data_IF_505251787365
#
_entry.id   IF_505251787365
#
_cell.length_a   1.000
_cell.length_b   1.000
_cell.length_c   1.000
_cell.angle_alpha   90.00
_cell.angle_beta   90.00
_cell.angle_gamma   90.00
#
_symmetry.space_group_name_H-M   'P 1'
#
loop_
_entity.id
_entity.type
_entity.pdbx_description
1 polymer ?
#
# COMPACT_ATOMS: atom_id res chain seq x y z
N UNK A 1 13.13 31.02 -7.84
CA UNK A 1 12.84 30.14 -6.45
C UNK A 1 12.15 28.99 -7.10
N UNK A 2 12.05 28.46 -6.40
CA UNK A 2 11.77 26.78 -6.59
C UNK A 2 9.96 26.90 -6.60
N UNK A 3 9.34 26.40 -7.53
CA UNK A 3 7.89 26.13 -7.88
C UNK A 3 7.16 24.87 -7.97
N UNK A 4 6.55 24.92 -8.20
CA UNK A 4 5.57 23.65 -7.51
C UNK A 4 5.21 23.37 -8.80
N UNK A 5 5.51 22.08 -9.35
CA UNK A 5 5.70 21.28 -11.10
C UNK A 5 3.92 22.03 -11.62
N UNK A 6 3.96 22.69 -12.69
CA UNK A 6 2.98 22.84 -13.48
C UNK A 6 2.58 21.67 -14.23
N UNK A 7 3.01 20.54 -14.78
CA UNK A 7 2.95 19.79 -15.66
C UNK A 7 1.36 18.99 -14.71
N UNK A 8 0.43 18.36 -15.63
CA UNK A 8 -1.04 17.71 -15.18
C UNK A 8 -0.54 16.78 -14.20
N UNK A 9 0.14 16.58 -13.35
CA UNK A 9 0.11 15.13 -12.63
C UNK A 9 -0.28 15.24 -11.41
N UNK A 10 -1.28 14.11 -11.79
CA UNK A 10 -2.12 13.36 -10.81
C UNK A 10 -0.74 13.29 -9.09
N UNK A 11 -1.31 13.61 -7.99
CA UNK A 11 -1.10 13.67 -6.45
C UNK A 11 0.47 14.60 -6.43
N UNK A 12 0.24 15.85 -7.04
CA UNK A 12 1.05 17.20 -7.03
C UNK A 12 1.37 17.48 -5.82
N UNK A 13 0.49 17.03 -4.77
CA UNK A 13 0.48 17.73 -3.51
C UNK A 13 -0.52 16.82 -2.84
N UNK A 14 0.23 15.56 -1.92
CA UNK A 14 -0.81 15.01 -0.82
C UNK A 14 -0.66 15.07 0.24
N UNK A 15 -0.92 14.25 1.36
CA UNK A 15 -0.92 14.78 2.52
C UNK A 15 0.73 14.70 3.83
N UNK A 16 1.44 14.09 2.53
CA UNK A 16 2.83 13.91 3.38
C UNK A 16 4.18 14.07 2.28
N UNK A 17 3.79 14.58 0.47
CA UNK A 17 4.55 15.09 -0.23
C UNK A 17 4.15 15.89 -0.84
N UNK A 18 4.78 16.52 -1.69
CA UNK A 18 4.61 17.81 -2.78
C UNK A 18 5.54 17.58 -3.81
N UNK A 19 5.18 18.06 -5.01
CA UNK A 19 6.16 17.91 -6.54
C UNK A 19 6.77 19.59 -7.06
N UNK A 20 7.77 19.25 -6.69
CA UNK A 20 8.48 21.07 -7.49
C UNK A 20 8.97 20.65 -8.70
N UNK A 21 9.08 21.30 -9.83
CA UNK A 21 10.17 21.61 -10.75
C UNK A 21 11.69 21.51 -10.54
N UNK A 22 12.36 20.67 -11.63
CA UNK A 22 13.65 20.77 -11.14
C UNK A 22 14.57 21.84 -11.45
N UNK A 23 15.38 22.01 -10.98
CA UNK A 23 15.88 23.44 -10.92
C UNK A 23 17.21 23.47 -11.56
N UNK A 24 16.97 23.07 -13.28
CA UNK A 24 17.54 23.14 -14.20
C UNK A 24 17.71 24.51 -14.73
N UNK A 25 19.05 25.03 -15.36
CA UNK A 25 19.16 26.49 -15.50
C UNK A 25 19.53 27.12 -14.59
N UNK A 26 19.06 26.65 -13.40
CA UNK A 26 18.98 27.71 -12.31
C UNK A 26 21.02 27.77 -11.33
N UNK A 27 21.67 26.81 -11.57
CA UNK A 27 22.50 26.80 -11.08
C UNK A 27 23.89 26.51 -12.26
N UNK A 28 24.85 27.38 -11.68
CA UNK A 28 26.29 27.60 -13.45
C UNK A 28 27.09 26.96 -12.21
N UNK A 29 28.29 25.98 -12.27
CA UNK A 29 29.53 25.98 -11.94
C UNK A 29 30.22 24.52 -12.63
N UNK A 30 31.41 24.05 -11.19
CA UNK A 30 32.07 22.65 -11.55
C UNK A 30 31.19 21.68 -11.79
N UNK A 31 31.06 20.63 -12.15
CA UNK A 31 30.78 19.13 -12.36
C UNK A 31 30.33 18.72 -10.84
N UNK A 32 31.35 18.74 -10.27
CA UNK A 32 31.36 17.93 -8.65
C UNK A 32 30.32 18.85 -7.65
N UNK A 33 29.85 20.07 -8.34
CA UNK A 33 29.20 20.76 -7.18
C UNK A 33 27.40 19.76 -7.12
N UNK A 34 27.03 19.84 -5.86
CA UNK A 34 25.73 19.00 -5.38
C UNK A 34 24.46 20.23 -5.35
N UNK A 35 23.57 20.34 -5.51
CA UNK A 35 22.61 20.80 -5.35
C UNK A 35 21.73 19.76 -4.52
N UNK A 36 21.39 20.66 -3.28
CA UNK A 36 20.63 19.88 -2.16
C UNK A 36 19.06 20.63 -2.33
N UNK A 37 18.03 20.04 -1.67
CA UNK A 37 16.39 20.71 -1.50
C UNK A 37 16.64 20.83 0.07
N UNK A 38 16.71 22.03 0.65
CA UNK A 38 16.65 22.78 1.67
C UNK A 38 15.26 22.58 1.70
N UNK A 39 14.33 22.14 2.85
CA UNK A 39 12.96 21.67 3.08
C UNK A 39 12.99 22.45 4.59
N UNK A 40 12.48 23.56 4.94
CA UNK A 40 11.94 24.31 6.05
C UNK A 40 10.88 24.83 6.75
N UNK A 41 10.56 24.84 7.72
CA UNK A 41 9.07 25.21 8.14
C UNK A 41 9.75 27.11 8.40
N UNK A 42 7.98 28.24 8.17
CA UNK A 42 8.45 29.23 8.00
C UNK A 42 9.76 30.14 9.13
N UNK A 43 9.26 29.70 10.54
CA UNK A 43 10.57 30.01 11.45
C UNK A 43 11.82 30.14 11.06
N UNK A 44 12.24 28.76 10.61
CA UNK A 44 13.66 28.30 9.98
C UNK A 44 14.17 29.36 9.64
N UNK A 45 13.08 30.08 8.25
CA UNK A 45 13.75 30.80 7.11
C UNK A 45 14.75 32.11 7.25
N UNK A 46 14.37 33.07 8.11
CA UNK A 46 14.94 33.73 8.73
C UNK A 46 16.67 33.96 8.80
N UNK A 47 16.55 32.65 9.71
CA UNK A 47 17.75 32.21 10.59
C UNK A 47 18.48 31.16 9.68
N UNK A 48 18.13 30.67 8.47
CA UNK A 48 18.68 29.44 8.14
C UNK A 48 20.47 29.29 7.48
N UNK A 49 21.53 29.03 7.85
CA UNK A 49 22.74 28.88 7.75
C UNK A 49 22.77 28.01 6.54
N UNK A 50 23.67 28.93 5.56
CA UNK A 50 23.68 27.71 4.30
C UNK A 50 24.89 26.90 4.99
N UNK A 51 25.71 27.54 5.71
CA UNK A 51 27.22 27.00 5.79
C UNK A 51 26.85 25.33 6.88
N UNK A 52 25.96 25.00 7.09
CA UNK A 52 25.83 23.63 8.13
C UNK A 52 25.93 22.98 7.02
N UNK A 53 26.78 21.73 7.22
CA UNK A 53 26.41 20.82 6.69
C UNK A 53 25.35 19.94 6.40
N UNK A 54 24.88 19.01 5.27
CA UNK A 54 23.34 18.40 5.27
C UNK A 54 24.11 16.80 5.58
N UNK A 55 22.55 16.48 6.48
CA UNK A 55 22.84 15.59 6.82
C UNK A 55 23.42 15.98 8.26
N UNK A 56 23.82 16.95 9.10
CA UNK A 56 24.46 17.05 10.75
C UNK A 56 23.26 17.25 11.14
N UNK A 57 23.26 17.14 12.85
CA UNK A 57 21.91 16.85 13.91
C UNK A 57 20.80 17.90 13.56
N UNK A 58 21.61 19.45 12.84
CA UNK A 58 20.60 20.57 12.65
C UNK A 58 20.31 20.45 11.13
N UNK A 59 20.17 19.24 10.53
CA UNK A 59 20.32 19.31 8.96
C UNK A 59 19.50 18.30 8.47
N UNK A 60 19.03 17.19 9.73
CA UNK A 60 18.77 15.56 9.27
C UNK A 60 17.86 15.56 9.63
N UNK A 61 16.93 15.05 8.59
CA UNK A 61 15.27 14.44 8.65
C UNK A 61 15.23 14.07 9.65
N UNK A 62 15.44 13.04 10.55
CA UNK A 62 15.01 12.11 11.55
C UNK A 62 14.79 13.40 12.99
N UNK A 63 15.46 14.53 12.66
CA UNK A 63 14.95 15.38 13.73
C UNK A 63 14.38 16.55 13.39
N UNK A 64 13.53 16.56 12.23
CA UNK A 64 12.60 17.25 11.48
C UNK A 64 11.61 17.22 12.90
N UNK A 65 11.33 18.41 13.22
CA UNK A 65 9.87 19.11 13.77
C UNK A 65 10.52 18.54 15.57
N UNK A 66 11.40 17.88 16.35
CA UNK A 66 11.75 17.34 16.96
C UNK A 66 12.96 18.28 17.73
N UNK A 67 13.85 18.53 16.81
CA UNK A 67 15.21 19.42 17.55
C UNK A 67 15.97 20.23 16.30
N UNK A 68 15.34 20.22 15.48
CA UNK A 68 15.02 21.30 14.02
C UNK A 68 14.22 21.55 13.23
N UNK A 69 14.24 22.56 12.85
CA UNK A 69 12.84 23.30 11.61
C UNK A 69 12.97 23.17 10.44
N UNK A 70 14.52 22.70 10.35
CA UNK A 70 15.23 22.54 8.80
C UNK A 70 15.88 21.31 8.76
N UNK A 71 15.76 20.53 7.19
CA UNK A 71 16.12 19.34 6.89
C UNK A 71 16.64 19.67 5.41
N UNK A 72 17.67 18.94 5.21
CA UNK A 72 17.76 19.14 3.33
C UNK A 72 18.16 17.43 2.85
N UNK A 73 18.00 17.81 1.83
CA UNK A 73 17.57 16.24 0.84
C UNK A 73 17.98 16.35 -0.40
N UNK A 74 17.20 15.36 -1.47
CA UNK A 74 17.72 15.27 -2.71
C UNK A 74 18.99 15.79 -3.27
N UNK A 75 19.86 15.14 -2.61
CA UNK A 75 21.40 15.62 -3.00
C UNK A 75 21.28 15.34 -4.52
N UNK A 76 22.12 15.56 -5.23
CA UNK A 76 22.58 15.40 -6.78
C UNK A 76 23.37 16.65 -7.67
N UNK A 77 24.09 15.95 -8.35
CA UNK A 77 24.68 16.96 -9.28
C UNK A 77 23.75 17.24 -10.80
N UNK A 78 24.65 18.47 -10.78
CA UNK A 78 24.27 19.49 -12.02
C UNK A 78 23.77 18.99 -13.22
N UNK A 79 24.97 17.39 -13.78
CA UNK A 79 24.79 16.66 -14.64
C UNK A 79 23.45 16.03 -14.68
N UNK A 80 22.59 15.99 -13.79
CA UNK A 80 21.47 15.08 -13.54
C UNK A 80 19.88 16.08 -13.49
N UNK A 81 20.58 17.62 -14.28
CA UNK A 81 19.77 18.41 -14.51
C UNK A 81 19.84 19.11 -15.62
N UNK A 82 19.99 18.46 -17.06
CA UNK A 82 20.40 18.99 -18.67
C UNK A 82 19.42 20.33 -18.60
N UNK A 83 19.83 21.16 -19.74
CA UNK A 83 19.42 21.99 -19.94
C UNK A 83 19.81 22.67 -21.26
N UNK A 84 18.49 22.73 -22.33
CA UNK A 84 17.39 22.88 -21.98
C UNK A 84 16.29 21.50 -21.32
N UNK A 85 15.63 21.36 -20.78
CA UNK A 85 14.35 20.87 -20.88
C UNK A 85 13.83 20.19 -22.54
N UNK A 86 13.63 19.09 -22.53
CA UNK A 86 13.17 18.43 -23.76
C UNK A 86 11.82 18.75 -24.15
N UNK A 87 11.54 18.57 -25.02
CA UNK A 87 9.68 18.59 -25.34
C UNK A 87 9.25 17.75 -24.52
N UNK A 88 8.01 17.56 -24.28
CA UNK A 88 7.11 16.07 -23.73
C UNK A 88 7.77 15.60 -22.23
N UNK A 89 8.97 15.91 -21.92
CA UNK A 89 9.62 15.51 -20.78
C UNK A 89 9.16 15.48 -19.50
N UNK A 90 9.13 14.82 -18.31
CA UNK A 90 8.53 14.97 -17.37
C UNK A 90 9.37 15.10 -16.43
N UNK A 91 9.70 16.42 -15.73
CA UNK A 91 11.11 16.62 -15.11
C UNK A 91 10.74 17.20 -13.43
N UNK A 92 10.33 16.83 -12.97
CA UNK A 92 9.97 16.95 -11.27
C UNK A 92 10.63 16.62 -10.29
N UNK A 93 10.96 17.32 -8.82
CA UNK A 93 10.95 16.56 -8.11
C UNK A 93 10.03 16.12 -7.34
N UNK A 94 9.73 15.11 -6.61
CA UNK A 94 8.71 14.66 -5.37
C UNK A 94 9.77 15.07 -4.27
N UNK A 95 8.92 15.60 -3.30
CA UNK A 95 9.47 15.74 -1.72
C UNK A 95 9.20 15.07 -1.10
N UNK A 96 9.31 14.15 0.22
CA UNK A 96 8.98 13.66 0.99
C UNK A 96 8.79 12.03 0.02
N UNK A 97 9.19 11.30 -0.95
CA UNK A 97 8.50 9.91 -1.53
C UNK A 97 9.63 8.67 -0.54
N UNK A 98 10.73 8.94 -0.14
CA UNK A 98 11.41 7.81 0.87
C UNK A 98 10.70 7.36 1.59
N UNK A 99 10.06 5.98 2.02
CA UNK A 99 9.08 5.43 3.40
C UNK A 99 10.00 4.96 4.06
N UNK A 100 11.02 4.69 3.06
CA UNK A 100 11.67 3.04 3.60
C UNK A 100 12.95 3.75 4.22
N UNK A 101 13.51 5.00 4.62
CA UNK A 101 14.31 5.25 5.54
C UNK A 101 14.22 6.65 6.48
N UNK A 102 13.01 6.13 7.00
CA UNK A 102 11.73 7.20 7.51
C UNK A 102 12.44 6.67 8.82
N UNK A 103 12.91 5.89 9.25
CA UNK A 103 13.69 5.01 11.07
C UNK A 103 14.82 4.71 10.81
N UNK A 104 15.51 5.61 9.43
CA UNK A 104 16.81 4.98 9.29
C UNK A 104 17.62 5.85 9.36
N UNK A 105 18.34 6.11 10.86
CA UNK A 105 19.37 7.04 11.63
C UNK A 105 20.75 6.96 10.75
N UNK A 106 21.10 6.17 10.00
CA UNK A 106 21.89 6.37 9.19
C UNK A 106 22.05 6.81 7.54
N UNK A 107 20.69 7.33 7.77
CA UNK A 107 20.59 8.32 6.16
C UNK A 107 20.13 9.46 6.65
N UNK A 108 20.90 10.34 7.61
CA UNK A 108 20.16 11.56 7.64
C UNK A 108 19.82 12.34 6.70
N UNK A 109 19.99 12.22 5.60
CA UNK A 109 19.49 13.52 4.31
C UNK A 109 18.16 12.49 3.66
N UNK A 110 17.53 12.10 4.64
CA UNK A 110 16.40 11.31 3.82
C UNK A 110 15.20 12.14 3.41
N UNK A 111 14.46 11.43 1.95
CA UNK A 111 13.53 12.06 1.36
C UNK A 111 12.56 11.53 2.22
N UNK A 112 12.20 11.68 3.54
CA UNK A 112 11.04 10.87 4.21
C UNK A 112 10.01 11.65 3.98
N UNK A 113 8.71 10.74 4.04
CA UNK A 113 7.22 11.04 4.23
C UNK A 113 7.15 12.70 5.17
N UNK A 114 6.53 13.69 4.56
CA UNK A 114 6.43 15.41 5.08
C UNK A 114 5.31 15.06 6.36
N UNK A 115 5.84 15.03 7.51
CA UNK A 115 4.69 14.64 8.63
C UNK A 115 3.59 15.96 9.44
N UNK A 116 3.38 16.34 8.74
CA UNK A 116 2.63 17.63 9.13
C UNK A 116 2.13 18.43 7.44
N UNK A 117 0.56 18.85 8.08
CA UNK A 117 0.43 19.97 7.08
C UNK A 117 1.67 21.09 6.15
N UNK A 118 2.72 21.77 6.81
CA UNK A 118 3.47 22.70 6.31
C UNK A 118 2.29 23.99 7.27
N UNK A 119 2.53 25.08 6.82
CA UNK A 119 3.25 25.17 5.75
C UNK A 119 4.94 24.72 5.32
N UNK A 120 5.45 24.52 4.18
CA UNK A 120 6.61 24.53 4.23
C UNK A 120 7.04 25.58 3.08
N UNK A 121 8.78 25.83 3.67
CA UNK A 121 8.91 26.93 2.72
C UNK A 121 10.63 26.08 1.91
N UNK A 122 10.72 25.99 0.94
CA UNK A 122 12.04 25.38 -0.05
C UNK A 122 12.85 26.28 -0.55
N UNK A 123 14.04 25.61 -0.80
CA UNK A 123 15.28 26.28 -1.37
C UNK A 123 16.15 25.31 -1.81
N UNK A 124 16.19 25.77 -2.99
CA UNK A 124 18.05 24.64 -3.87
C UNK A 124 19.10 24.99 -3.16
N UNK A 125 19.95 24.94 -2.62
CA UNK A 125 21.40 25.18 -2.27
C UNK A 125 22.49 24.48 -3.20
N UNK A 126 23.39 24.91 -3.68
CA UNK A 126 24.67 24.44 -4.37
C UNK A 126 25.61 24.81 -3.30
N UNK A 127 26.47 23.11 -3.12
CA UNK A 127 27.57 23.16 -2.46
C UNK A 127 28.61 22.80 -3.23
N UNK A 128 29.68 23.22 -3.08
CA UNK A 128 31.15 22.13 -3.09
C UNK A 128 31.84 22.32 -2.30
N UNK A 129 31.58 20.45 -1.66
CA UNK A 129 31.55 19.54 -1.06
C UNK A 129 31.10 20.65 0.71
N UNK A 130 31.71 21.08 1.67
CA UNK A 130 30.26 22.09 2.29
C UNK A 130 30.57 23.76 2.47
N UNK A 131 31.15 24.15 1.34
CA UNK A 131 31.19 25.62 0.98
C UNK A 131 29.49 25.84 0.28
N UNK A 132 29.03 26.70 0.41
CA UNK A 132 27.75 27.28 -0.10
C UNK A 132 28.48 28.17 -1.42
N UNK A 133 28.32 27.76 -2.81
CA UNK A 133 28.65 28.53 -4.15
C UNK A 133 27.65 28.89 -4.70
N UNK A 134 26.00 28.44 -4.30
CA UNK A 134 25.23 29.36 -4.74
C UNK A 134 23.75 28.85 -4.40
N UNK A 135 22.67 29.50 -4.09
CA UNK A 135 21.35 29.24 -3.85
C UNK A 135 20.54 29.79 -4.67
N UNK A 136 19.09 29.28 -4.75
CA UNK A 136 17.81 29.98 -4.73
C UNK A 136 17.18 31.10 -3.54
N UNK A 137 16.56 32.45 -3.44
CA UNK A 137 15.51 32.61 -3.13
C UNK A 137 14.42 31.28 -2.93
N UNK A 138 13.59 31.49 -1.69
CA UNK A 138 13.27 30.89 -1.12
C UNK A 138 11.61 30.57 -2.04
N UNK A 139 10.73 29.60 -1.82
CA UNK A 139 9.52 29.23 -2.52
C UNK A 139 8.33 29.75 -2.35
N UNK A 140 7.47 30.15 -2.26
CA UNK A 140 6.02 30.22 -1.74
C UNK A 140 5.80 28.95 -0.85
N UNK A 141 5.03 29.39 0.40
CA UNK A 141 4.54 28.49 1.17
C UNK A 141 3.29 27.93 0.60
N UNK A 142 4.21 26.28 0.86
CA UNK A 142 3.54 24.98 0.37
C UNK A 142 2.63 24.36 1.62
N UNK A 143 1.69 24.31 1.43
CA UNK A 143 0.52 23.29 2.08
C UNK A 143 -0.19 22.20 2.20
N UNK A 144 0.05 20.96 2.51
CA UNK A 144 -0.35 19.57 2.44
C UNK A 144 -1.76 19.45 2.46
N UNK A 145 -2.29 18.53 2.12
CA UNK A 145 -3.36 17.88 2.45
C UNK A 145 -3.60 17.30 3.57
N UNK A 146 -4.51 17.62 4.00
CA UNK A 146 -4.97 17.13 5.45
C UNK A 146 -5.89 16.27 5.60
N UNK A 147 -5.51 14.72 5.35
CA UNK A 147 -5.46 13.87 5.30
C UNK A 147 -7.14 14.02 6.63
N UNK A 148 -8.21 13.64 5.72
CA UNK A 148 -9.50 13.27 7.61
C UNK A 148 -9.38 12.04 7.23
N UNK A 149 -9.40 11.47 9.16
CA UNK A 149 -9.55 10.70 9.55
C UNK A 149 -10.47 10.05 8.91
N UNK A 150 -10.56 8.47 8.78
CA UNK A 150 -11.29 7.55 8.23
C UNK A 150 -13.50 7.91 8.82
N UNK A 151 -13.02 8.35 10.53
CA UNK A 151 -14.25 8.46 10.76
C UNK A 151 -15.01 9.67 10.36
N UNK A 152 -14.24 10.45 9.53
CA UNK A 152 -15.12 11.44 9.32
C UNK A 152 -15.28 11.16 7.79
N UNK A 153 -14.34 10.54 7.10
CA UNK A 153 -15.26 10.28 5.99
C UNK A 153 -16.94 9.41 5.71
N UNK A 154 -17.65 10.60 5.66
CA UNK A 154 -19.03 9.99 5.85
C UNK A 154 -19.00 8.84 4.83
N UNK A 155 -19.05 7.37 5.64
CA UNK A 155 -19.00 6.45 5.27
C UNK A 155 -20.49 5.97 4.30
N UNK A 156 -19.90 6.25 2.95
CA UNK A 156 -20.79 6.04 1.62
C UNK A 156 -21.51 4.52 1.97
N UNK A 157 -22.71 5.13 2.67
CA UNK A 157 -23.16 3.79 3.46
C UNK A 157 -22.81 2.43 3.15
N UNK A 158 -22.28 1.37 3.77
CA UNK A 158 -22.62 0.28 3.68
C UNK A 158 -24.04 -0.14 3.75
N UNK A 159 -25.21 0.47 3.29
CA UNK A 159 -26.53 -0.11 2.87
C UNK A 159 -26.20 -0.89 1.70
N UNK A 160 -26.05 -1.82 1.84
CA UNK A 160 -26.42 -3.23 0.48
C UNK A 160 -27.68 -1.98 -0.23
N UNK A 161 -26.85 -1.78 -1.52
CA UNK A 161 -28.00 -1.51 -2.24
C UNK A 161 -29.23 -2.27 -2.40
N UNK A 162 -30.43 -1.21 -2.51
CA UNK A 162 -31.58 -2.41 -2.21
C UNK A 162 -31.62 -3.50 -3.05
N UNK A 163 -30.83 -3.05 -4.51
CA UNK A 163 -31.03 -3.61 -5.83
C UNK A 163 -30.41 -4.89 -5.35
N UNK A 164 -29.26 -5.26 -4.60
CA UNK A 164 -28.81 -6.37 -3.91
C UNK A 164 -29.46 -7.09 -2.86
N UNK A 165 -30.08 -6.76 -2.18
CA UNK A 165 -30.77 -7.17 -0.89
C UNK A 165 -31.95 -7.94 -1.82
N UNK A 166 -32.66 -7.43 -2.83
CA UNK A 166 -33.64 -7.62 -3.48
C UNK A 166 -33.28 -9.08 -4.36
N UNK A 167 -32.00 -8.76 -5.01
CA UNK A 167 -31.23 -10.21 -5.56
C UNK A 167 -31.18 -11.14 -4.92
N UNK A 168 -30.00 -11.12 -3.65
CA UNK A 168 -30.33 -12.23 -2.89
C UNK A 168 -31.45 -12.48 -2.66
N UNK A 169 -32.70 -12.13 -2.10
CA UNK A 169 -33.55 -12.46 -1.86
C UNK A 169 -34.33 -13.54 -3.20
N UNK A 170 -34.24 -12.49 -4.26
CA UNK A 170 -35.10 -13.16 -5.25
C UNK A 170 -34.09 -15.04 -5.31
N UNK A 171 -32.91 -14.84 -5.47
CA UNK A 171 -32.07 -15.92 -5.80
C UNK A 171 -32.13 -17.25 -4.66
N UNK A 172 -32.30 -16.87 -3.40
CA UNK A 172 -32.60 -17.78 -2.53
C UNK A 172 -34.12 -18.01 -2.83
N UNK A 173 -35.06 -17.48 -2.53
CA UNK A 173 -36.37 -17.95 -2.45
C UNK A 173 -36.69 -19.18 -4.01
N UNK A 174 -35.56 -18.71 -5.28
CA UNK A 174 -36.00 -19.29 -6.57
C UNK A 174 -35.11 -20.78 -6.45
N UNK A 175 -34.32 -20.35 -5.22
CA UNK A 175 -33.03 -21.33 -5.08
C UNK A 175 -34.46 -22.87 -4.23
N UNK A 176 -34.21 -22.31 -3.54
CA UNK A 176 -35.52 -22.89 -2.39
C UNK A 176 -36.66 -23.85 -3.49
N UNK A 177 -37.53 -23.31 -4.40
CA UNK A 177 -38.66 -23.46 -4.91
C UNK A 177 -37.90 -24.24 -5.89
N UNK A 178 -36.74 -24.48 -7.06
CA UNK A 178 -35.98 -25.34 -7.64
C UNK A 178 -35.52 -26.72 -6.44
N UNK A 179 -34.73 -26.32 -5.59
CA UNK A 179 -34.77 -27.41 -4.48
C UNK A 179 -36.15 -28.49 -4.28
N UNK A 180 -37.03 -28.00 -3.65
CA UNK A 180 -38.33 -28.12 -3.62
C UNK A 180 -38.79 -28.70 -4.18
N UNK A 181 -38.51 -28.70 -5.66
CA UNK A 181 -38.44 -29.69 -7.32
C UNK A 181 -38.25 -30.69 -7.34
N UNK A 182 -36.85 -30.18 -7.01
CA UNK A 182 -35.87 -31.38 -7.27
C UNK A 182 -36.03 -32.55 -6.49
N UNK A 183 -36.54 -32.19 -5.12
CA UNK A 183 -36.79 -33.39 -4.11
C UNK A 183 -38.30 -33.97 -3.91
N UNK A 184 -39.14 -33.45 -4.69
CA UNK A 184 -40.49 -33.77 -5.00
C UNK A 184 -40.26 -34.62 -6.25
N UNK A 185 -39.45 -34.37 -7.43
CA UNK A 185 -39.24 -35.07 -8.71
C UNK A 185 -38.20 -36.38 -8.28
N UNK A 186 -37.68 -35.97 -7.00
CA UNK A 186 -36.69 -37.50 -6.94
C UNK A 186 -37.94 -38.44 -6.23
N UNK A 187 -38.47 -38.12 -5.16
CA UNK A 187 -39.67 -38.95 -4.33
C UNK A 187 -40.93 -39.23 -5.29
N UNK A 188 -41.25 -38.53 -6.04
CA UNK A 188 -42.57 -39.45 -6.52
C UNK A 188 -41.58 -40.07 -8.34
N UNK A 189 -40.40 -39.45 -8.44
CA UNK A 189 -39.49 -40.61 -9.65
C UNK A 189 -39.45 -41.62 -9.00
N UNK A 190 -38.88 -42.23 -8.03
CA UNK A 190 -38.58 -43.13 -7.16
C UNK A 190 -40.21 -43.71 -7.19
N UNK A 191 -41.17 -43.32 -6.89
CA UNK A 191 -42.27 -44.14 -6.96
C UNK A 191 -42.61 -44.60 -8.13
N UNK A 192 -42.51 -44.20 -9.55
CA UNK A 192 -42.64 -44.08 -10.16
C UNK A 192 -41.60 -45.45 -11.67
N UNK A 193 -40.81 -45.85 -10.59
CA UNK A 193 -39.51 -46.72 -11.12
C UNK A 193 -39.91 -48.12 -10.43
N UNK A 194 -40.80 -48.42 -10.57
CA UNK A 194 -40.94 -49.72 -9.26
C UNK A 194 -42.21 -50.59 -9.42
N UNK A 195 -42.75 -50.68 -10.65
CA UNK A 195 -44.04 -51.34 -11.05
C UNK A 195 -43.66 -52.65 -9.69
N UNK A 196 -45.02 -53.25 -9.02
CA UNK A 196 -45.55 -54.14 -7.87
C UNK A 196 -44.19 -55.43 -8.41
N UNK A 197 -44.15 -55.49 -7.66
CA UNK A 197 -43.16 -56.78 -7.02
C UNK A 197 -43.60 -57.34 -5.22
N UNK A 198 -44.96 -57.62 -5.19
CA UNK A 198 -45.15 -58.87 -4.32
C UNK A 198 -43.69 -59.41 -3.26
N UNK A 199 -43.65 -58.84 -2.36
CA UNK A 199 -42.75 -59.45 -1.10
C UNK A 199 -42.75 -60.93 -1.37
N UNK A 200 -42.40 -61.79 -2.05
CA UNK A 200 -42.64 -63.25 -1.89
C UNK A 200 -42.04 -63.38 -0.90
N UNK A 201 -42.24 -63.83 0.13
CA UNK A 201 -41.44 -64.84 1.09
C UNK A 201 -40.20 -65.36 0.97
N UNK A 202 -38.65 -64.94 1.34
CA UNK A 202 -37.29 -65.47 0.96
C UNK A 202 -37.65 -67.14 1.03
N UNK A 203 -37.83 -67.94 0.12
CA UNK A 203 -38.08 -69.48 -0.10
C UNK A 203 -36.88 -69.61 1.16
N UNK A 204 -36.79 -70.65 2.00
CA UNK A 204 -35.91 -71.27 3.15
C UNK A 204 -34.88 -71.52 2.18
N UNK A 205 -33.60 -71.06 2.35
CA UNK A 205 -32.28 -71.19 2.03
C UNK A 205 -31.65 -72.54 2.93
N UNK A 206 -31.96 -73.90 2.09
CA UNK A 206 -31.11 -74.62 3.39
C UNK A 206 -29.80 -74.35 3.85
N UNK A 207 -29.51 -73.96 5.19
CA UNK A 207 -28.20 -73.80 5.32
C UNK A 207 -27.63 -75.03 5.24
N UNK A 208 -26.66 -74.90 4.26
CA UNK A 208 -25.92 -76.45 4.23
C UNK A 208 -24.41 -76.30 5.59
N UNK A 209 -24.52 -77.02 6.53
CA UNK A 209 -23.93 -77.51 7.84
C UNK A 209 -22.57 -77.98 7.51
N UNK A 210 -21.61 -76.37 7.31
CA UNK A 210 -20.43 -77.22 7.48
C UNK A 210 -19.81 -77.90 8.85
N UNK A 211 -19.55 -79.15 8.84
CA UNK A 211 -19.11 -79.52 9.82
C UNK A 211 -17.85 -79.41 9.99
N UNK A 212 -17.36 -78.32 11.31
CA UNK A 212 -15.80 -78.19 11.45
C UNK A 212 -15.58 -79.75 12.49
N UNK A 213 -14.33 -80.48 11.40
CA UNK A 213 -13.32 -81.17 11.90
C UNK A 213 -12.56 -80.63 13.05
N UNK A 214 -12.83 -81.07 14.53
CA UNK A 214 -11.55 -80.86 15.06
C UNK A 214 -11.05 -81.66 15.02
N UNK A 215 -9.33 -81.59 14.96
CA UNK A 215 -8.12 -82.45 14.93
C UNK A 215 -7.94 -82.61 16.29
N UNK A 216 -7.39 -84.28 16.51
CA UNK A 216 -7.45 -84.99 17.66
C UNK A 216 -6.63 -83.77 18.51
N UNK A 217 -7.36 -84.24 19.86
CA UNK A 217 -6.74 -84.29 21.20
C UNK A 217 -5.46 -85.71 21.35
N UNK A 218 -4.12 -85.00 21.60
CA UNK A 218 -3.50 -86.01 22.18
C UNK A 218 -3.38 -86.49 23.65
N UNK A 219 -3.47 -87.92 23.78
CA UNK A 219 -3.20 -87.92 25.03
C UNK A 219 -2.55 -87.57 26.46
N UNK A 220 -2.59 -87.03 26.87
CA UNK A 220 -1.34 -87.03 28.57
C UNK A 220 -0.56 -88.19 28.14
N UNK A 221 0.88 -86.99 29.15
CA UNK A 221 1.16 -88.27 30.25
C UNK A 221 1.37 -87.28 31.31
N UNK A 222 1.28 -87.17 32.64
CA UNK A 222 1.44 -86.99 33.94
C UNK A 222 2.69 -87.11 34.11
N UNK A 223 3.43 -86.42 35.17
CA UNK A 223 4.51 -86.18 36.26
C UNK A 223 3.83 -85.16 36.89
#
# INVERSE_FOLDING_TARGET
>A
KPTLATSALGGFITASTFVLEQPRCTFTGPQDTVIWLVVALPEAVPSFNNSVKPGSPARAFQQFLNSTLAYMTLNTTLLNYPCPKKPGEITVLRVGSETSCTSDANRPTCNGPLPNPGPYQVKFLALNGSEPVAETAWSDPITLRTAKPPSSIPGKGSGHSAGMIALTAILSILFAILLAGLVAMLVWGSDTGGGSCTFSKPEAVTVRRYNTHHVYDQPAARL
#
